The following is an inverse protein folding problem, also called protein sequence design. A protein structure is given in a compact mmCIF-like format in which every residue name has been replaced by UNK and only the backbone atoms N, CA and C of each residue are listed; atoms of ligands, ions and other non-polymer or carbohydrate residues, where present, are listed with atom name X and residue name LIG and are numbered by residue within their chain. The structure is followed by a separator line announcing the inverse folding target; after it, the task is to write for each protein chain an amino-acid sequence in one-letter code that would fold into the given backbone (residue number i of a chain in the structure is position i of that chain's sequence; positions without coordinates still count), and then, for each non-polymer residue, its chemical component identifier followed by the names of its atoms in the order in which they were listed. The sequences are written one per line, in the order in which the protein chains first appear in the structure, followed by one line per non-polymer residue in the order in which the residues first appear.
data_IF_335988689094
#
_entry.id   IF_335988689094
#
_cell.length_a   1.000
_cell.length_b   1.000
_cell.length_c   1.000
_cell.angle_alpha   90.00
_cell.angle_beta   90.00
_cell.angle_gamma   90.00
#
_symmetry.space_group_name_H-M   'P 1'
#
loop_
_entity.id
_entity.type
_entity.pdbx_description
1 polymer ?
#
# COMPACT_ATOMS: atom_id res chain seq x y z
N UNK A 1 6.18 20.80 -13.58
CA UNK A 1 6.96 19.70 -13.35
C UNK A 1 8.16 20.43 -14.48
N UNK A 2 7.95 21.06 -15.89
CA UNK A 2 8.73 21.32 -16.41
C UNK A 2 9.90 22.33 -16.51
N UNK A 3 9.56 23.28 -15.47
CA UNK A 3 10.69 24.04 -15.17
C UNK A 3 11.88 23.64 -14.65
N UNK A 4 12.22 22.53 -13.70
CA UNK A 4 13.19 21.62 -13.41
C UNK A 4 13.87 21.22 -14.62
N UNK A 5 15.04 21.17 -14.37
CA UNK A 5 16.57 20.67 -15.36
C UNK A 5 15.72 19.37 -15.65
N UNK A 6 16.34 18.80 -17.29
CA UNK A 6 16.37 18.12 -17.82
C UNK A 6 17.09 16.69 -16.84
N UNK A 7 16.58 15.64 -16.69
CA UNK A 7 17.40 14.71 -15.97
C UNK A 7 16.78 14.33 -14.56
N UNK A 8 17.35 13.79 -13.79
CA UNK A 8 16.49 13.28 -12.33
C UNK A 8 16.13 14.49 -12.02
N UNK A 9 16.06 15.38 -12.17
CA UNK A 9 15.16 16.60 -11.22
C UNK A 9 13.74 16.82 -11.95
N UNK A 10 13.77 16.57 -13.34
CA UNK A 10 12.60 17.08 -13.44
C UNK A 10 11.66 15.13 -13.32
N UNK A 11 12.40 14.42 -13.41
CA UNK A 11 11.69 13.17 -13.38
C UNK A 11 10.97 12.92 -11.97
N UNK A 12 12.08 13.45 -10.24
CA UNK A 12 11.38 13.69 -9.11
C UNK A 12 10.10 14.32 -9.21
N UNK A 13 10.41 15.73 -9.70
CA UNK A 13 9.61 16.56 -9.80
C UNK A 13 8.05 16.05 -10.33
N UNK A 14 8.18 15.03 -11.16
CA UNK A 14 6.83 14.38 -11.43
C UNK A 14 6.72 13.59 -10.65
N UNK A 15 7.65 12.41 -10.10
CA UNK A 15 7.26 11.92 -8.95
C UNK A 15 6.38 12.06 -7.77
N UNK A 16 6.95 12.98 -7.52
CA UNK A 16 6.47 13.82 -6.07
C UNK A 16 5.14 15.13 -6.34
N UNK A 17 4.48 15.18 -7.80
CA UNK A 17 3.63 15.97 -8.02
C UNK A 17 2.45 15.31 -7.75
N UNK A 18 2.32 14.21 -7.77
CA UNK A 18 1.18 13.66 -7.13
C UNK A 18 1.38 12.06 -6.09
N UNK A 19 0.64 11.40 -5.30
CA UNK A 19 0.82 9.97 -4.59
C UNK A 19 1.03 9.14 -5.44
N UNK A 20 -0.06 9.08 -6.66
CA UNK A 20 -0.06 7.92 -7.37
C UNK A 20 1.00 7.45 -7.87
N UNK A 21 1.90 8.72 -8.17
CA UNK A 21 3.48 8.63 -8.94
C UNK A 21 4.55 7.78 -8.00
N UNK A 22 4.22 7.85 -7.05
CA UNK A 22 5.26 7.00 -5.86
C UNK A 22 5.55 5.74 -6.43
N UNK A 23 5.84 5.32 -7.23
CA UNK A 23 5.83 4.21 -7.62
C UNK A 23 7.32 3.79 -7.70
N UNK A 24 7.43 2.49 -6.87
CA UNK A 24 8.91 1.94 -7.00
C UNK A 24 9.34 0.15 -6.84
N UNK A 25 10.35 -0.05 -6.75
CA UNK A 25 10.36 -1.61 -6.84
C UNK A 25 10.03 -2.44 -5.52
N UNK A 26 9.52 -3.10 -5.50
CA UNK A 26 9.45 -4.10 -4.34
C UNK A 26 10.50 -5.04 -3.91
N UNK A 27 11.51 -5.24 -4.81
CA UNK A 27 12.56 -6.19 -4.88
C UNK A 27 12.27 -7.85 -4.21
N UNK A 28 11.16 -7.83 -4.32
CA UNK A 28 10.49 -9.29 -3.67
C UNK A 28 11.40 -10.83 -3.86
N UNK A 29 12.04 -10.59 -5.10
CA UNK A 29 12.84 -11.61 -5.27
C UNK A 29 14.19 -11.60 -4.41
N UNK A 30 14.73 -10.53 -4.63
CA UNK A 30 16.03 -10.61 -3.89
C UNK A 30 15.80 -10.62 -2.69
N UNK A 31 14.92 -9.33 -1.87
CA UNK A 31 14.71 -10.04 -0.65
C UNK A 31 14.49 -11.38 -0.13
N UNK A 32 13.67 -12.00 -0.70
CA UNK A 32 13.27 -13.47 -0.06
C UNK A 32 14.79 -14.37 -0.46
N UNK A 33 15.34 -13.78 -1.15
CA UNK A 33 17.03 -14.44 -1.51
C UNK A 33 18.01 -14.05 -0.49
N UNK A 34 17.89 -12.97 0.16
CA UNK A 34 18.88 -12.52 1.40
C UNK A 34 18.09 -13.37 2.41
N UNK A 35 16.69 -13.19 2.81
CA UNK A 35 16.49 -13.89 3.73
C UNK A 35 16.78 -15.47 4.01
N UNK A 36 16.42 -16.03 2.85
CA UNK A 36 17.04 -17.81 2.60
C UNK A 36 18.25 -17.95 3.21
N UNK A 37 19.29 -16.65 2.37
CA UNK A 37 20.66 -16.77 2.62
C UNK A 37 21.61 -16.81 4.36
N UNK A 38 20.54 -15.55 4.52
CA UNK A 38 20.47 -15.04 6.20
C UNK A 38 20.06 -16.29 7.12
N UNK A 39 18.98 -16.59 6.78
CA UNK A 39 18.20 -18.14 7.70
C UNK A 39 19.47 -19.67 7.18
N UNK A 40 20.07 -19.86 6.68
CA UNK A 40 21.16 -20.51 6.68
C UNK A 40 22.04 -20.27 7.45
N UNK A 41 22.70 -18.91 7.01
CA UNK A 41 23.97 -18.72 7.85
C UNK A 41 23.79 -18.84 9.34
N UNK A 42 22.06 -18.71 9.92
CA UNK A 42 22.04 -18.62 11.39
C UNK A 42 22.03 -20.11 11.74
N UNK A 43 21.45 -21.03 10.59
CA UNK A 43 21.48 -22.37 11.04
C UNK A 43 23.02 -22.94 10.80
N UNK A 44 23.97 -22.64 10.24
CA UNK A 44 25.22 -23.30 10.25
C UNK A 44 25.85 -22.50 11.38
N UNK A 45 25.58 -21.27 11.73
CA UNK A 45 25.87 -20.93 13.15
C UNK A 45 25.34 -21.84 14.59
N UNK A 46 24.09 -22.50 14.38
CA UNK A 46 23.28 -23.42 15.14
C UNK A 46 23.97 -24.53 15.37
N UNK A 47 23.99 -24.90 14.59
CA UNK A 47 24.72 -26.46 14.17
C UNK A 47 26.20 -26.50 14.71
N UNK A 48 26.80 -25.28 14.49
CA UNK A 48 28.46 -24.98 15.20
C UNK A 48 28.16 -25.33 16.30
N UNK A 49 27.29 -24.03 17.37
CA UNK A 49 26.77 -23.77 18.76
C UNK A 49 26.24 -25.23 19.35
N UNK A 50 25.78 -26.02 18.78
CA UNK A 50 25.28 -27.83 19.25
C UNK A 50 26.32 -28.56 19.35
N UNK A 51 27.30 -28.10 18.42
CA UNK A 51 28.76 -29.17 18.38
C UNK A 51 29.54 -29.05 19.38
N UNK A 52 29.91 -27.60 19.92
CA UNK A 52 30.31 -26.89 20.66
C UNK A 52 29.80 -27.55 22.21
N UNK A 53 28.67 -27.43 22.16
CA UNK A 53 27.83 -27.69 23.60
C UNK A 53 27.66 -29.11 24.13
N UNK A 54 27.12 -30.07 23.10
CA UNK A 54 27.62 -31.64 22.84
C UNK A 54 28.92 -32.24 23.72
N UNK A 55 30.03 -31.50 22.85
CA UNK A 55 31.47 -31.80 23.19
C UNK A 55 32.00 -31.36 24.52
N UNK A 56 31.62 -29.99 25.07
CA UNK A 56 31.52 -29.35 26.60
C UNK A 56 31.71 -30.75 27.27
N UNK A 57 33.23 -30.76 28.03
CA UNK A 57 33.37 -31.45 29.03
C UNK A 57 33.07 -31.35 30.00
N UNK A 58 33.03 -29.86 30.69
CA UNK A 58 32.61 -28.97 31.54
C UNK A 58 30.97 -28.88 32.05
N UNK A 59 29.90 -29.73 32.94
CA UNK A 59 29.04 -29.19 33.14
C UNK A 59 28.40 -27.80 33.38
N UNK A 60 29.82 -26.98 34.05
CA UNK A 60 29.62 -26.18 35.03
C UNK A 60 29.64 -25.04 33.86
N UNK A 61 30.38 -25.10 32.40
CA UNK A 61 29.75 -24.54 31.37
C UNK A 61 28.90 -24.35 30.77
N UNK A 62 28.60 -24.83 31.40
CA UNK A 62 27.07 -24.78 30.27
C UNK A 62 26.14 -24.56 30.82
N UNK A 63 26.20 -24.78 32.34
CA UNK A 63 24.97 -24.30 33.26
C UNK A 63 25.59 -22.93 34.04
N UNK A 64 26.38 -22.44 33.89
CA UNK A 64 26.50 -21.24 34.11
C UNK A 64 27.06 -19.85 33.26
N UNK A 65 26.86 -19.07 32.85
CA UNK A 65 27.20 -18.16 31.67
C UNK A 65 28.46 -17.23 32.36
N UNK A 66 28.12 -16.99 33.61
CA UNK A 66 29.34 -16.51 34.86
C UNK A 66 30.38 -17.38 34.25
N UNK A 67 30.36 -18.79 34.52
CA UNK A 67 31.70 -19.32 34.69
C UNK A 67 32.28 -20.23 33.78
N UNK A 68 31.67 -19.82 32.30
CA UNK A 68 31.94 -20.53 31.11
C UNK A 68 32.86 -19.44 30.72
N UNK A 69 34.02 -20.41 30.50
CA UNK A 69 35.28 -19.94 29.66
C UNK A 69 35.84 -20.53 28.05
N UNK A 70 34.34 -21.20 27.78
CA UNK A 70 34.60 -21.76 26.65
C UNK A 70 34.86 -20.32 25.23
N UNK A 71 35.75 -20.27 24.88
CA UNK A 71 35.78 -19.13 23.98
C UNK A 71 35.00 -19.13 22.62
N UNK A 72 35.44 -20.30 22.08
CA UNK A 72 34.54 -20.70 20.45
C UNK A 72 32.97 -20.57 20.89
N UNK A 73 32.33 -20.93 21.75
CA UNK A 73 31.18 -20.78 22.22
C UNK A 73 30.49 -19.65 22.66
N UNK A 74 31.67 -18.54 23.28
CA UNK A 74 31.17 -17.35 23.13
C UNK A 74 31.21 -16.48 21.61
N UNK A 75 32.67 -16.84 20.98
CA UNK A 75 32.50 -16.65 19.29
C UNK A 75 31.38 -16.41 18.83
N UNK A 76 30.80 -17.84 18.70
CA UNK A 76 29.69 -18.40 17.85
C UNK A 76 28.38 -17.81 18.17
N UNK A 77 28.11 -17.32 19.70
CA UNK A 77 26.99 -16.89 20.36
C UNK A 77 27.16 -15.46 19.94
N UNK A 78 28.28 -14.80 19.64
CA UNK A 78 28.44 -13.41 19.26
C UNK A 78 27.85 -13.04 17.60
N UNK A 79 28.44 -14.04 16.98
CA UNK A 79 28.01 -14.04 15.55
C UNK A 79 26.66 -14.14 15.56
N UNK A 80 25.74 -15.35 16.77
CA UNK A 80 24.82 -15.48 16.26
C UNK A 80 23.89 -14.60 16.68
N UNK A 81 24.19 -13.51 17.63
CA UNK A 81 23.42 -12.38 17.81
C UNK A 81 23.25 -11.71 16.44
N UNK A 82 24.52 -11.01 15.91
CA UNK A 82 24.82 -9.96 14.85
C UNK A 82 24.14 -10.46 13.78
N UNK A 83 24.33 -11.93 13.16
CA UNK A 83 23.23 -12.60 12.39
C UNK A 83 21.70 -12.46 12.79
N UNK A 84 21.57 -12.78 13.51
CA UNK A 84 19.65 -12.72 13.79
C UNK A 84 19.50 -11.48 14.22
N UNK A 85 19.97 -10.58 14.43
CA UNK A 85 19.61 -9.07 14.12
C UNK A 85 19.31 -8.57 13.16
N UNK A 86 20.36 -8.92 12.13
CA UNK A 86 20.13 -8.11 10.38
C UNK A 86 19.47 -9.51 9.98
N UNK A 87 19.24 -10.27 10.57
CA UNK A 87 17.73 -11.50 9.92
C UNK A 87 16.45 -10.58 10.32
N UNK A 88 16.28 -10.18 11.80
CA UNK A 88 15.13 -9.80 11.59
C UNK A 88 14.58 -7.93 11.18
N UNK A 89 16.05 -7.14 11.26
CA UNK A 89 15.60 -6.16 10.22
C UNK A 89 15.28 -6.76 9.28
N UNK A 90 15.98 -7.40 8.08
CA UNK A 90 15.60 -7.61 6.97
C UNK A 90 14.46 -8.35 7.09
N UNK A 91 13.60 -9.54 7.80
CA UNK A 91 12.41 -9.82 7.88
C UNK A 91 11.47 -8.91 8.36
N UNK A 92 11.57 -7.70 9.25
CA UNK A 92 10.58 -6.51 9.25
C UNK A 92 10.73 -5.65 7.53
N UNK A 93 11.48 -5.11 7.69
CA UNK A 93 11.79 -4.80 6.11
C UNK A 93 11.27 -5.23 5.43
N UNK A 94 11.06 -6.52 5.03
CA UNK A 94 10.70 -7.50 3.87
C UNK A 94 8.55 -7.68 4.06
N UNK A 95 8.38 -7.85 5.18
CA UNK A 95 7.38 -7.38 5.92
C UNK A 95 6.99 -6.22 5.66
N UNK A 96 7.29 -5.19 5.58
CA UNK A 96 6.61 -4.02 5.20
C UNK A 96 6.70 -3.75 4.00
N UNK A 97 7.85 -4.18 3.14
CA UNK A 97 7.80 -4.20 1.45
C UNK A 97 6.52 -5.13 1.03
N UNK A 98 6.24 -6.03 1.78
CA UNK A 98 4.74 -6.80 0.99
C UNK A 98 3.84 -6.15 1.28
N UNK A 99 3.75 -5.54 2.60
CA UNK A 99 2.25 -4.43 3.24
C UNK A 99 2.03 -3.59 1.91
N UNK A 100 2.76 -3.25 0.95
CA UNK A 100 2.11 -1.90 0.35
C UNK A 100 1.48 -2.53 -0.83
N UNK A 101 1.02 -1.64 -1.52
CA UNK A 101 -0.13 -3.00 -2.66
C UNK A 101 0.87 -1.89 -3.88
N UNK A 102 -0.05 -2.75 -4.94
CA UNK A 102 0.38 -2.77 -5.85
C UNK A 102 -0.10 -1.73 -7.02
N UNK A 103 1.18 -0.78 -7.34
CA UNK A 103 0.34 0.56 -8.51
C UNK A 103 -0.91 0.05 -9.34
N UNK A 104 -1.88 1.25 -9.37
CA UNK A 104 -2.71 1.20 -10.76
C UNK A 104 -1.78 0.82 -11.65
N UNK A 105 -2.00 0.41 -12.88
CA UNK A 105 -1.89 0.11 -14.10
C UNK A 105 -1.70 1.63 -14.75
N UNK A 106 -2.66 1.87 -14.71
CA UNK A 106 -2.82 3.38 -15.35
C UNK A 106 -1.72 4.50 -14.77
N UNK A 107 -1.59 4.69 -13.66
CA UNK A 107 -0.10 5.37 -13.34
C UNK A 107 0.80 5.02 -13.48
N UNK A 108 1.23 3.78 -13.46
CA UNK A 108 2.41 2.53 -14.66
C UNK A 108 2.73 2.92 -15.82
N UNK A 109 1.56 3.18 -16.67
CA UNK A 109 1.13 3.36 -18.12
C UNK A 109 1.08 4.73 -18.20
N UNK A 110 0.83 6.03 -17.50
CA UNK A 110 0.90 7.26 -17.59
C UNK A 110 2.68 7.89 -17.53
N UNK A 111 3.44 7.17 -16.35
CA UNK A 111 5.03 7.36 -16.24
C UNK A 111 5.67 6.90 -17.28
N UNK A 112 5.16 5.67 -17.99
CA UNK A 112 5.59 4.85 -19.19
C UNK A 112 5.96 6.13 -20.40
N UNK A 113 4.65 6.34 -20.91
CA UNK A 113 4.29 7.66 -21.67
C UNK A 113 4.75 8.86 -21.46
N UNK A 114 5.09 9.84 -20.34
CA UNK A 114 5.54 10.45 -19.96
C UNK A 114 7.14 10.60 -20.24
N UNK A 115 7.67 9.47 -19.73
CA UNK A 115 9.37 8.74 -20.09
C UNK A 115 9.71 8.64 -21.71
N UNK A 116 8.99 7.94 -22.01
CA UNK A 116 8.92 7.97 -23.92
C UNK A 116 8.72 9.35 -24.46
N UNK A 117 7.85 10.30 -23.88
CA UNK A 117 8.12 11.47 -24.60
C UNK A 117 8.80 12.20 -24.41
N UNK A 118 9.46 12.27 -22.77
CA UNK A 118 10.47 13.05 -22.09
C UNK A 118 11.70 12.08 -21.43
N UNK A 119 12.74 12.09 -22.88
CA UNK A 119 13.63 11.23 -22.67
C UNK A 119 14.82 11.96 -21.27
N UNK A 120 14.37 12.15 -20.37
CA UNK A 120 15.27 12.58 -19.03
C UNK A 120 15.89 12.23 -18.63
N UNK A 121 16.02 10.37 -18.00
CA UNK A 121 16.64 9.46 -17.55
C UNK A 121 16.81 8.51 -18.77
N UNK A 122 17.70 8.05 -18.28
CA UNK A 122 18.46 6.45 -18.62
C UNK A 122 17.16 5.52 -19.23
N UNK A 123 17.13 4.87 -20.65
CA UNK A 123 16.77 3.95 -20.69
C UNK A 123 16.46 2.74 -19.49
N UNK A 124 18.12 2.18 -19.36
CA UNK A 124 18.02 1.40 -17.97
C UNK A 124 18.08 1.46 -16.97
N UNK A 125 17.64 2.67 -16.23
CA UNK A 125 17.36 3.01 -14.77
C UNK A 125 15.59 3.38 -15.22
N UNK A 126 14.67 3.19 -16.12
CA UNK A 126 13.44 3.19 -16.15
C UNK A 126 12.74 1.76 -16.47
N UNK A 127 13.50 0.68 -16.77
CA UNK A 127 13.57 -0.79 -17.12
C UNK A 127 12.47 -1.11 -15.85
N UNK A 128 13.00 -0.99 -14.95
CA UNK A 128 11.87 -1.51 -13.56
C UNK A 128 10.41 -1.09 -13.85
N UNK A 129 9.63 0.13 -14.42
CA UNK A 129 8.43 0.49 -14.78
C UNK A 129 7.87 -1.25 -16.05
N UNK A 130 8.64 -1.69 -16.38
CA UNK A 130 8.11 -2.55 -17.08
C UNK A 130 7.77 -4.07 -16.28
N UNK A 131 8.14 -4.24 -15.03
CA UNK A 131 7.71 -5.44 -14.59
C UNK A 131 7.15 -5.35 -13.33
N UNK A 132 5.67 -5.16 -14.02
CA UNK A 132 4.51 -4.90 -13.29
C UNK A 132 4.48 -5.81 -11.58
N UNK A 133 4.93 -6.92 -11.49
CA UNK A 133 4.74 -7.90 -9.98
C UNK A 133 6.00 -7.47 -9.34
N UNK A 134 7.02 -6.74 -9.89
CA UNK A 134 8.04 -6.54 -8.64
C UNK A 134 7.51 -4.92 -8.16
N UNK A 135 6.54 -4.19 -9.01
CA UNK A 135 6.31 -2.66 -8.30
C UNK A 135 5.12 -2.45 -7.03
N UNK A 136 5.50 -1.95 -6.15
CA UNK A 136 4.80 -1.09 -5.35
C UNK A 136 4.70 0.36 -5.18
N UNK A 137 3.43 0.59 -4.81
CA UNK A 137 3.24 1.93 -4.12
C UNK A 137 3.02 2.91 -2.92
N UNK A 138 3.76 4.27 -2.67
CA UNK A 138 3.68 4.40 -1.14
C UNK A 138 2.76 5.00 -1.03
N UNK A 139 1.73 5.42 -1.88
CA UNK A 139 0.42 6.01 -1.60
C UNK A 139 -0.54 4.73 -1.06
N UNK A 140 -0.58 4.81 0.13
CA UNK A 140 -2.25 3.75 1.19
C UNK A 140 -2.94 4.49 0.48
N UNK A 141 -3.61 3.11 0.29
CA UNK A 141 -5.28 2.92 -0.18
C UNK A 141 -6.10 2.94 0.80
N UNK A 142 -5.59 3.91 1.97
CA UNK A 142 -7.13 4.17 3.10
C UNK A 142 -8.06 4.61 2.78
N UNK A 143 -8.18 5.46 1.93
CA UNK A 143 -9.74 6.01 1.68
C UNK A 143 -10.41 5.12 0.17
N UNK A 144 -10.39 3.70 0.37
CA UNK A 144 -11.05 2.77 -0.92
C UNK A 144 -12.07 3.22 -1.76
N UNK A 145 -12.91 3.99 -0.88
CA UNK A 145 -14.22 4.81 -1.70
C UNK A 145 -14.13 5.90 -2.23
N UNK A 146 -13.86 6.73 -1.30
CA UNK A 146 -13.38 8.19 -1.67
C UNK A 146 -12.10 8.52 -2.79
N UNK A 147 -11.28 7.94 -2.91
CA UNK A 147 -9.75 7.53 -3.86
C UNK A 147 -10.70 6.98 -5.34
N UNK A 148 -11.55 5.92 -5.14
CA UNK A 148 -12.02 5.50 -6.17
C UNK A 148 -13.22 5.84 -6.69
N UNK A 149 -13.92 7.08 -6.27
CA UNK A 149 -14.64 7.53 -6.38
C UNK A 149 -14.14 9.10 -7.22
N UNK A 150 -12.90 9.34 -6.19
CA UNK A 150 -12.06 10.48 -7.37
C UNK A 150 -11.40 10.20 -8.18
N UNK A 151 -10.85 9.16 -8.19
CA UNK A 151 -10.27 8.69 -9.44
C UNK A 151 -11.71 8.56 -10.50
N UNK A 152 -12.97 7.96 -10.69
CA UNK A 152 -14.02 7.57 -11.26
C UNK A 152 -14.45 8.92 -12.09
N UNK A 153 -14.89 9.51 -10.73
CA UNK A 153 -15.40 10.75 -11.37
C UNK A 153 -14.19 11.93 -12.15
N UNK A 154 -13.27 12.06 -11.32
CA UNK A 154 -12.54 13.16 -12.20
C UNK A 154 -12.01 12.81 -13.49
N UNK A 155 -11.92 11.16 -13.83
CA UNK A 155 -11.97 11.01 -15.42
C UNK A 155 -12.89 10.68 -16.24
N UNK A 156 -14.45 10.36 -15.84
CA UNK A 156 -15.09 11.19 -16.49
C UNK A 156 -15.78 12.59 -16.58
N UNK A 157 -15.34 13.24 -15.64
CA UNK A 157 -15.91 14.65 -15.16
C UNK A 157 -14.68 15.40 -16.27
N UNK A 158 -13.33 15.27 -16.24
CA UNK A 158 -12.19 15.69 -16.86
C UNK A 158 -12.59 15.49 -18.79
N UNK A 159 -12.49 13.85 -18.77
CA UNK A 159 -12.62 13.78 -20.18
C UNK A 159 -13.80 14.96 -20.76
N UNK A 160 -14.77 14.72 -20.02
CA UNK A 160 -16.09 15.87 -20.51
C UNK A 160 -15.72 17.37 -20.90
N UNK A 161 -15.68 17.73 -19.76
CA UNK A 161 -15.38 19.26 -19.38
C UNK A 161 -13.92 19.51 -20.04
N UNK A 162 -13.14 19.15 -20.98
CA UNK A 162 -12.13 19.74 -22.00
C UNK A 162 -11.37 20.77 -21.11
N UNK A 163 -10.23 20.61 -21.31
CA UNK A 163 -9.11 21.70 -20.75
C UNK A 163 -9.53 22.61 -20.22
N UNK A 164 -9.24 22.60 -18.88
CA UNK A 164 -9.24 23.99 -17.79
C UNK A 164 -8.63 23.74 -16.62
N UNK A 165 -8.56 22.80 -16.05
CA UNK A 165 -7.32 22.34 -14.73
C UNK A 165 -6.17 22.78 -15.03
N UNK A 166 -6.01 23.57 -14.10
CA UNK A 166 -4.31 24.04 -13.86
C UNK A 166 -3.10 22.65 -13.58
N UNK A 167 -3.02 21.78 -14.55
CA UNK A 167 -2.26 20.51 -14.00
C UNK A 167 -0.82 20.97 -13.90
N UNK A 168 -0.36 20.18 -12.80
CA UNK A 168 1.02 20.13 -12.98
C UNK A 168 1.79 20.16 -13.46
N UNK A 169 1.65 19.21 -14.77
CA UNK A 169 2.26 19.04 -15.72
C UNK A 169 1.42 19.79 -17.11
N UNK A 170 2.44 20.43 -18.19
CA UNK A 170 2.27 20.89 -19.03
C UNK A 170 2.16 19.39 -20.56
N UNK A 171 2.59 18.19 -20.03
CA UNK A 171 2.17 17.36 -21.18
C UNK A 171 1.14 16.55 -21.48
N UNK A 172 0.60 16.90 -22.59
CA UNK A 172 -0.82 16.48 -23.03
C UNK A 172 -0.97 14.86 -22.52
N UNK A 173 0.26 14.28 -22.25
CA UNK A 173 -0.05 13.00 -22.40
C UNK A 173 0.34 12.26 -20.92
N UNK A 174 0.12 13.39 -19.78
CA UNK A 174 0.08 12.82 -18.08
C UNK A 174 -0.82 14.10 -17.35
N UNK A 175 -2.06 13.87 -16.91
CA UNK A 175 -3.01 14.59 -16.37
C UNK A 175 -2.82 14.19 -14.97
N UNK A 176 -2.32 15.29 -14.23
CA UNK A 176 -1.83 15.02 -12.88
C UNK A 176 -2.58 16.20 -12.41
N UNK A 177 -4.17 15.91 -11.75
CA UNK A 177 -4.66 16.59 -10.78
C UNK A 177 -3.97 17.28 -8.86
N UNK A 178 -4.42 18.48 -9.05
CA UNK A 178 -4.14 18.96 -7.73
C UNK A 178 -5.04 18.05 -6.66
N UNK A 179 -4.38 17.68 -5.80
CA UNK A 179 -4.97 16.76 -4.59
C UNK A 179 -6.34 17.30 -4.03
N UNK A 180 -5.89 18.89 -3.84
CA UNK A 180 -6.96 19.44 -3.35
C UNK A 180 -8.26 19.53 -4.06
N UNK A 181 -8.27 20.12 -5.58
CA UNK A 181 -9.60 19.80 -5.82
C UNK A 181 -10.43 18.86 -6.16
N UNK A 182 -9.97 17.92 -6.43
CA UNK A 182 -9.90 16.43 -6.39
C UNK A 182 -10.89 15.79 -5.46
N UNK A 183 -10.34 16.10 -4.27
CA UNK A 183 -10.97 15.74 -3.03
C UNK A 183 -12.44 16.53 -2.66
N UNK A 184 -12.10 17.59 -3.03
CA UNK A 184 -12.83 18.70 -2.60
C UNK A 184 -14.40 18.32 -3.64
N UNK A 185 -14.30 17.67 -4.88
CA UNK A 185 -15.15 17.81 -5.88
C UNK A 185 -15.86 15.89 -5.29
N UNK A 186 -15.04 15.14 -5.05
CA UNK A 186 -15.53 14.05 -4.45
C UNK A 186 -16.33 13.97 -3.07
N UNK A 187 -15.96 14.79 -2.13
CA UNK A 187 -16.41 14.87 -0.82
C UNK A 187 -18.11 16.14 -1.71
N UNK A 188 -18.26 16.50 -2.30
CA UNK A 188 -19.38 17.44 -3.18
C UNK A 188 -20.56 16.39 -3.46
N UNK A 189 -19.30 15.51 -4.51
CA UNK A 189 -20.72 14.49 -4.84
C UNK A 189 -21.42 13.75 -3.57
N UNK A 190 -20.38 12.65 -3.06
CA UNK A 190 -20.66 11.93 -2.07
C UNK A 190 -21.53 12.66 -0.38
N UNK A 191 -21.46 13.84 -0.45
CA UNK A 191 -22.04 14.38 0.72
C UNK A 191 -23.53 14.31 0.63
N UNK A 192 -24.42 14.69 -0.64
CA UNK A 192 -25.30 14.76 -1.24
C UNK A 192 -26.46 13.37 -1.49
N UNK A 193 -25.46 12.75 -1.89
CA UNK A 193 -25.56 11.34 -2.17
C UNK A 193 -25.82 10.44 -0.90
N UNK A 194 -24.78 10.57 -0.18
CA UNK A 194 -25.62 9.59 1.35
C UNK A 194 -26.47 10.50 1.92
N UNK A 195 -26.73 12.04 1.73
CA UNK A 195 -28.04 12.54 2.28
C UNK A 195 -29.09 12.21 1.62
N UNK A 196 -29.41 12.03 0.10
CA UNK A 196 -30.03 11.28 -0.24
C UNK A 196 -30.62 9.92 0.01
N UNK A 197 -29.77 9.51 -0.54
CA UNK A 197 -29.72 8.10 0.83
C UNK A 197 -30.56 7.60 1.85
N UNK A 198 -29.98 8.37 2.81
CA UNK A 198 -30.75 8.60 3.65
C UNK A 198 -32.34 9.22 4.07
N UNK A 199 -32.80 10.44 2.93
CA UNK A 199 -33.59 11.26 3.13
C UNK A 199 -34.53 10.74 2.39
N UNK A 200 -34.07 9.74 1.81
CA UNK A 200 -35.65 9.75 0.06
C UNK A 200 -36.50 7.72 0.69
N UNK A 201 -36.19 6.95 1.58
CA UNK A 201 -36.59 6.41 2.50
C UNK A 201 -37.73 6.80 3.25
N UNK A 202 -37.38 7.97 4.04
CA UNK A 202 -38.02 8.77 5.12
C UNK A 202 -39.25 9.63 4.77
N UNK A 203 -39.07 10.21 2.96
CA UNK A 203 -39.57 10.74 2.12
C UNK A 203 -41.05 9.54 1.34
N UNK A 204 -40.68 8.36 1.12
CA UNK A 204 -41.28 7.91 0.92
C UNK A 204 -42.05 7.08 1.55
N UNK A 205 -41.67 6.79 2.70
CA UNK A 205 -42.72 6.43 4.15
C UNK A 205 -43.62 7.37 4.61
N UNK A 206 -43.44 9.07 4.08
CA UNK A 206 -44.47 9.75 4.25
C UNK A 206 -46.07 9.98 2.95
N UNK A 207 -45.44 9.29 1.93
CA UNK A 207 -46.47 9.07 0.77
C UNK A 207 -46.99 8.14 1.55
N UNK A 208 -47.27 7.39 1.76
CA UNK A 208 -47.49 5.84 2.36
C UNK A 208 -48.82 6.02 3.08
N UNK A 209 -50.36 5.70 2.59
CA UNK A 209 -51.12 5.86 3.81
C UNK A 209 -51.13 4.28 5.11
N UNK A 210 -50.48 3.41 4.04
CA UNK A 210 -50.79 1.75 4.56
C UNK A 210 -49.50 1.48 5.43
N UNK A 211 -50.02 0.95 6.80
CA UNK A 211 -48.96 1.02 7.84
C UNK A 211 -47.91 -0.50 7.26
N UNK A 212 -48.55 -1.31 6.71
CA UNK A 212 -47.62 -2.65 6.12
C UNK A 212 -46.65 -2.38 5.02
N UNK A 213 -47.25 -1.87 4.10
CA UNK A 213 -46.23 -1.76 2.82
C UNK A 213 -45.01 -0.55 3.60
N UNK A 214 -45.47 0.95 4.58
CA UNK A 214 -44.66 1.31 5.35
C UNK A 214 -43.57 0.88 6.09
N UNK A 215 -43.93 -0.56 6.75
CA UNK A 215 -43.02 -1.44 7.68
C UNK A 215 -41.96 -2.12 6.05
N UNK A 216 -42.42 -2.46 5.45
CA UNK A 216 -41.24 -2.97 3.95
C UNK A 216 -40.76 -2.01 3.38
N UNK A 217 -41.14 -1.03 2.88
CA UNK A 217 -40.42 -0.03 2.80
C UNK A 217 -39.11 0.47 3.77
N UNK A 218 -39.31 0.69 4.95
CA UNK A 218 -38.20 0.77 5.77
C UNK A 218 -37.14 -0.19 6.00
N UNK A 219 -37.67 -1.85 6.02
CA UNK A 219 -36.51 -2.60 6.16
C UNK A 219 -35.95 -2.75 4.66
N UNK A 220 -37.00 -2.61 3.55
CA UNK A 220 -36.23 -2.80 2.13
C UNK A 220 -34.88 -1.43 2.06
N UNK A 221 -35.02 -0.39 2.69
CA UNK A 221 -34.38 0.92 2.64
C UNK A 221 -33.23 0.66 3.45
N UNK A 222 -33.21 0.31 4.88
CA UNK A 222 -32.11 0.04 5.59
C UNK A 222 -31.71 -1.20 5.37
N UNK A 223 -31.90 -2.50 4.75
CA UNK A 223 -30.97 -3.30 4.00
C UNK A 223 -30.36 -2.96 2.64
N UNK A 224 -31.04 -2.13 1.85
CA UNK A 224 -30.19 -0.97 0.71
C UNK A 224 -28.84 -0.54 1.16
N UNK A 225 -29.48 0.52 2.32
CA UNK A 225 -28.26 0.94 3.04
C UNK A 225 -27.14 0.61 3.60
N UNK A 226 -27.40 -0.27 4.20
CA UNK A 226 -26.51 -1.33 4.82
C UNK A 226 -25.40 -1.70 3.61
N UNK A 227 -26.12 -2.68 2.65
CA UNK A 227 -25.50 -3.02 1.18
C UNK A 227 -24.78 -2.12 0.74
N UNK A 228 -25.53 -0.98 0.60
CA UNK A 228 -24.66 0.07 0.16
C UNK A 228 -23.05 0.86 0.92
N UNK A 229 -23.33 0.61 1.71
CA UNK A 229 -22.60 0.72 3.06
C UNK A 229 -21.23 -0.13 3.08
N UNK A 230 -21.74 -1.21 3.39
CA UNK A 230 -20.64 -2.49 2.83
C UNK A 230 -20.05 -2.64 1.11
N UNK A 231 -20.61 -2.31 0.60
CA UNK A 231 -19.67 -2.67 -0.32
C UNK A 231 -18.86 -1.47 -0.94
N UNK A 232 -19.54 -0.07 -0.09
CA UNK A 232 -18.24 1.26 0.12
C UNK A 232 -17.13 1.03 0.92
N UNK A 233 -17.58 -0.07 2.00
CA UNK A 233 -16.37 -0.02 2.92
C UNK A 233 -15.65 -1.45 2.93
N UNK A 234 -15.86 -1.58 1.68
CA UNK A 234 -14.92 -2.96 1.41
C UNK A 234 -13.43 -2.72 1.46
N UNK A 235 -12.86 -1.63 2.00
CA UNK A 235 -11.68 -1.57 2.57
C UNK A 235 -10.99 -3.19 4.04
N UNK A 236 -12.08 -3.51 4.61
CA UNK A 236 -11.96 -4.69 5.79
C UNK A 236 -13.06 -5.02 6.40
N UNK A 237 -13.54 -6.07 5.63
CA UNK A 237 -14.34 -7.10 5.82
C UNK A 237 -14.17 -7.41 7.43
N UNK A 238 -12.83 -7.32 7.76
CA UNK A 238 -12.06 -8.33 8.97
C UNK A 238 -12.75 -7.50 9.58
N UNK A 239 -12.54 -6.24 10.20
CA UNK A 239 -12.78 -5.52 10.96
C UNK A 239 -14.55 -5.22 11.83
N UNK A 240 -14.98 -5.02 10.78
CA UNK A 240 -16.69 -5.21 11.05
C UNK A 240 -17.29 -7.03 11.58
N UNK A 241 -16.64 -7.96 11.51
CA UNK A 241 -16.75 -9.00 12.20
C UNK A 241 -16.78 -9.16 13.25
N UNK A 242 -15.29 -8.10 13.84
CA UNK A 242 -14.60 -8.26 15.53
C UNK A 242 -15.75 -7.42 15.95
N UNK A 243 -16.17 -5.92 15.15
CA UNK A 243 -17.34 -5.10 16.33
C UNK A 243 -18.61 -5.90 16.47
N UNK A 244 -19.11 -6.47 15.17
CA UNK A 244 -20.30 -6.99 15.65
C UNK A 244 -20.52 -8.71 16.32
N UNK A 245 -19.66 -8.77 17.47
CA UNK A 245 -19.34 -9.95 18.34
C UNK A 245 -18.92 -9.47 19.67
N UNK A 246 -19.32 -8.41 20.06
CA UNK A 246 -19.44 -7.43 21.54
C UNK A 246 -20.96 -7.05 21.16
#
# INVERSE_FOLDING_TARGET
VESYRQGYPRFSALMAAHDAFHIFRRFSGLRTRLLLLAQDEIVDLEEQLNLVDHTERSPLFLASRREDKNEERKTIISKLRTSLSAYDELLEGSQRALAYERPHQKYTSSLQHWLAGNACVARKETAFLKNDEDLLTLSSTEDGVVKWLERTVCDKIVCRLGKGGISSSRDPRVHIFPRSSTVTVARAILSPLIAFLLLAPVVICNLIESMAARLVVMVGATVTFVLCVCLLTNARTVDLAVAGAT
#
